data_IF_155014752348
#
_entry.id   IF_155014752348
#
_cell.length_a   1.000
_cell.length_b   1.000
_cell.length_c   1.000
_cell.angle_alpha   90.00
_cell.angle_beta   90.00
_cell.angle_gamma   90.00
#
_symmetry.space_group_name_H-M   'P 1'
#
loop_
_entity.id
_entity.type
_entity.pdbx_description
1 polymer ?
#
# COMPACT_ATOMS: atom_id res chain seq x y z
N UNK A 1 -23.03 21.81 -51.82
CA UNK A 1 -21.82 21.57 -51.30
C UNK A 1 -21.09 21.11 -49.70
N UNK A 2 -21.47 21.78 -48.97
CA UNK A 2 -21.38 21.27 -47.53
C UNK A 2 -21.97 19.50 -46.69
N UNK A 3 -23.09 20.02 -47.18
CA UNK A 3 -23.76 18.20 -47.24
C UNK A 3 -22.42 17.01 -47.92
N UNK A 4 -22.12 17.41 -48.99
CA UNK A 4 -21.41 16.40 -49.26
C UNK A 4 -19.87 16.07 -48.90
N UNK A 5 -19.17 17.34 -48.11
CA UNK A 5 -18.43 17.39 -47.07
C UNK A 5 -18.46 16.14 -46.10
N UNK A 6 -19.32 16.68 -45.55
CA UNK A 6 -19.94 15.67 -44.13
C UNK A 6 -20.34 14.52 -44.56
N UNK A 7 -20.78 14.13 -45.61
CA UNK A 7 -21.23 12.54 -46.09
C UNK A 7 -19.64 12.52 -46.21
N UNK A 8 -18.66 13.09 -47.20
CA UNK A 8 -17.10 12.48 -47.38
C UNK A 8 -16.57 12.36 -45.90
N UNK A 9 -16.51 12.96 -45.09
CA UNK A 9 -16.27 12.79 -43.71
C UNK A 9 -16.51 11.88 -42.71
N UNK A 10 -17.35 11.37 -42.85
CA UNK A 10 -18.47 10.38 -41.65
C UNK A 10 -17.61 8.81 -42.46
N UNK A 11 -17.82 8.72 -43.80
CA UNK A 11 -17.39 7.63 -44.88
C UNK A 11 -16.10 7.45 -44.61
N UNK A 12 -15.05 8.43 -44.69
CA UNK A 12 -13.78 8.40 -44.12
C UNK A 12 -13.57 7.99 -42.76
N UNK A 13 -14.14 8.36 -41.99
CA UNK A 13 -14.42 8.10 -40.22
C UNK A 13 -15.07 6.28 -39.94
N UNK A 14 -15.70 6.08 -40.61
CA UNK A 14 -16.34 4.81 -41.05
C UNK A 14 -15.10 3.80 -41.69
N UNK A 15 -14.54 4.31 -42.64
CA UNK A 15 -13.60 2.98 -42.72
C UNK A 15 -11.91 2.97 -42.04
N UNK A 16 -11.98 4.35 -40.98
CA UNK A 16 -10.49 3.85 -40.22
C UNK A 16 -11.74 3.60 -38.78
N UNK A 17 -12.59 3.13 -38.78
CA UNK A 17 -13.26 2.44 -37.59
C UNK A 17 -13.62 0.94 -37.28
N UNK A 18 -12.12 0.18 -38.72
CA UNK A 18 -11.99 -1.34 -38.21
C UNK A 18 -10.91 -1.35 -36.63
N UNK A 19 -11.67 -1.96 -35.82
CA UNK A 19 -10.51 -2.52 -35.39
C UNK A 19 -9.45 -3.54 -35.92
N UNK A 20 -8.51 -3.16 -35.44
CA UNK A 20 -7.44 -4.09 -35.75
C UNK A 20 -7.10 -5.43 -35.01
N UNK A 21 -7.53 -6.04 -35.40
CA UNK A 21 -7.14 -7.73 -34.91
C UNK A 21 -6.07 -7.87 -34.16
N UNK A 22 -6.14 -8.54 -32.76
CA UNK A 22 -5.05 -8.92 -32.05
C UNK A 22 -4.10 -9.60 -32.99
N UNK A 23 -4.58 -10.43 -33.81
CA UNK A 23 -3.58 -11.45 -34.80
C UNK A 23 -2.72 -9.95 -35.84
N UNK A 24 -3.68 -9.16 -36.89
CA UNK A 24 -3.18 -8.14 -37.25
C UNK A 24 -2.01 -6.91 -36.39
N UNK A 25 -2.02 -6.96 -35.37
CA UNK A 25 -1.27 -6.10 -34.84
C UNK A 25 0.02 -6.64 -34.50
N UNK A 26 -0.19 -8.39 -34.14
CA UNK A 26 1.13 -8.77 -33.98
C UNK A 26 1.60 -9.05 -35.46
N UNK A 27 1.16 -9.51 -36.56
CA UNK A 27 1.45 -9.51 -37.49
C UNK A 27 2.30 -7.65 -38.30
N UNK A 28 1.78 -6.62 -37.91
CA UNK A 28 2.48 -5.52 -38.21
C UNK A 28 3.45 -5.48 -37.35
N UNK A 29 3.69 -6.10 -36.21
CA UNK A 29 5.13 -5.88 -35.41
C UNK A 29 5.81 -6.62 -35.70
N UNK A 30 5.60 -8.07 -36.29
CA UNK A 30 6.57 -8.72 -37.18
C UNK A 30 6.96 -8.15 -38.27
N UNK A 31 6.08 -7.59 -38.98
CA UNK A 31 6.45 -6.87 -40.43
C UNK A 31 7.26 -5.91 -40.18
N UNK A 32 7.37 -4.69 -38.69
CA UNK A 32 8.13 -3.75 -38.72
C UNK A 32 9.30 -3.94 -38.60
N UNK A 33 9.35 -5.21 -37.49
CA UNK A 33 10.70 -5.98 -36.88
C UNK A 33 11.21 -6.44 -38.26
N UNK A 34 10.88 -6.74 -38.69
CA UNK A 34 11.53 -7.15 -40.06
C UNK A 34 12.31 -6.37 -41.43
N UNK A 35 11.19 -5.80 -41.31
CA UNK A 35 11.76 -4.07 -42.60
C UNK A 35 13.50 -3.60 -41.28
N UNK A 36 13.09 -3.65 -40.09
CA UNK A 36 14.50 -3.37 -39.56
C UNK A 36 15.83 -4.34 -38.90
N UNK A 37 15.34 -5.22 -39.61
CA UNK A 37 16.47 -6.44 -39.23
C UNK A 37 16.84 -7.11 -38.00
N UNK A 38 15.03 -6.61 -37.41
CA UNK A 38 15.13 -7.12 -35.95
C UNK A 38 14.57 -8.39 -35.49
N UNK A 39 14.09 -9.41 -36.71
CA UNK A 39 14.12 -10.82 -36.24
C UNK A 39 15.50 -11.74 -35.79
N UNK A 40 14.88 -12.43 -34.86
CA UNK A 40 16.09 -13.33 -34.33
C UNK A 40 14.68 -14.93 -34.33
N UNK A 41 15.61 -15.77 -34.40
CA UNK A 41 15.19 -17.20 -34.13
C UNK A 41 15.44 -17.65 -32.61
N UNK A 42 14.45 -17.74 -31.73
CA UNK A 42 14.51 -18.05 -30.50
C UNK A 42 15.29 -19.44 -30.85
N UNK A 43 16.44 -19.94 -29.96
CA UNK A 43 16.96 -20.92 -29.36
C UNK A 43 16.14 -22.20 -28.94
N UNK A 44 15.34 -21.62 -27.99
CA UNK A 44 14.53 -22.45 -27.54
C UNK A 44 13.71 -23.65 -28.32
N UNK A 45 12.92 -22.77 -28.85
CA UNK A 45 11.65 -22.94 -29.64
C UNK A 45 11.59 -23.33 -30.77
N UNK A 46 13.04 -22.35 -31.58
CA UNK A 46 13.30 -22.74 -32.98
C UNK A 46 11.89 -21.73 -33.87
N UNK A 47 11.28 -20.28 -32.75
CA UNK A 47 10.31 -19.95 -34.03
C UNK A 47 11.12 -17.95 -33.92
N UNK A 48 10.81 -17.57 -34.76
CA UNK A 48 11.21 -15.84 -35.04
C UNK A 48 10.16 -15.59 -34.06
N UNK A 49 11.08 -14.11 -33.66
CA UNK A 49 10.75 -13.42 -32.62
C UNK A 49 10.94 -12.09 -32.75
N UNK A 50 10.21 -10.84 -32.46
CA UNK A 50 10.98 -9.84 -32.57
C UNK A 50 11.66 -9.52 -31.82
N UNK A 51 13.30 -9.05 -32.14
CA UNK A 51 14.25 -8.13 -30.86
C UNK A 51 13.61 -7.06 -30.75
N UNK A 52 13.36 -7.02 -29.20
CA UNK A 52 13.03 -5.41 -28.35
C UNK A 52 14.51 -5.24 -28.18
N UNK A 53 14.82 -4.15 -29.41
CA UNK A 53 15.51 -3.31 -28.99
C UNK A 53 15.66 -2.02 -27.41
N UNK A 54 16.16 -2.73 -26.52
CA UNK A 54 15.74 -2.00 -25.32
C UNK A 54 17.76 -1.33 -25.51
N UNK A 55 17.43 0.27 -25.86
CA UNK A 55 18.02 0.66 -25.84
C UNK A 55 19.17 1.12 -24.46
N UNK A 56 20.21 0.69 -24.57
CA UNK A 56 21.31 0.51 -22.74
C UNK A 56 21.94 1.71 -22.88
N UNK A 57 22.00 2.61 -23.82
CA UNK A 57 22.70 3.84 -23.66
C UNK A 57 22.56 5.15 -22.51
N UNK A 58 22.02 4.85 -21.54
CA UNK A 58 22.11 5.38 -20.71
C UNK A 58 22.87 4.55 -19.36
N UNK A 59 23.48 3.17 -19.26
CA UNK A 59 24.45 2.66 -18.77
C UNK A 59 25.25 3.35 -17.87
N UNK A 60 25.15 4.03 -16.94
CA UNK A 60 26.04 4.83 -15.74
C UNK A 60 27.22 4.19 -15.44
N UNK A 61 28.15 4.72 -15.84
CA UNK A 61 29.72 4.03 -15.22
C UNK A 61 29.69 4.04 -13.79
N UNK A 62 29.76 2.63 -13.30
CA UNK A 62 30.62 2.32 -12.17
C UNK A 62 31.68 1.49 -12.14
N UNK A 63 32.37 1.52 -12.39
CA UNK A 63 33.74 1.12 -11.65
C UNK A 63 34.20 2.00 -10.24
N UNK A 64 33.75 0.87 -9.19
CA UNK A 64 34.96 0.48 -8.29
C UNK A 64 34.83 -0.52 -7.25
N UNK A 65 35.86 -1.50 -7.09
CA UNK A 65 36.09 -2.17 -6.27
C UNK A 65 35.75 -1.78 -4.33
N UNK A 66 34.63 -2.73 -3.63
CA UNK A 66 34.56 -2.23 -2.30
C UNK A 66 34.65 -3.59 -1.73
N UNK A 67 35.69 -4.56 -1.36
CA UNK A 67 35.77 -5.04 -0.12
C UNK A 67 34.87 -5.86 0.73
N UNK A 68 33.76 -6.90 0.31
CA UNK A 68 32.57 -7.06 1.39
C UNK A 68 33.10 -7.69 3.45
N UNK A 69 32.93 -6.87 3.93
CA UNK A 69 33.04 -7.35 4.94
C UNK A 69 31.90 -8.91 5.39
N UNK A 70 33.14 -9.61 6.32
CA UNK A 70 32.47 -11.04 6.74
C UNK A 70 31.14 -10.57 7.74
N UNK A 71 29.84 -11.53 7.42
CA UNK A 71 28.82 -11.43 8.26
C UNK A 71 28.61 -12.53 8.92
N UNK A 72 28.66 -12.13 10.54
CA UNK A 72 28.54 -12.97 11.93
C UNK A 72 26.78 -13.41 12.11
N UNK A 73 26.70 -14.44 12.18
CA UNK A 73 25.30 -15.05 12.46
C UNK A 73 25.02 -15.12 13.59
N UNK A 74 23.75 -13.95 14.22
CA UNK A 74 23.51 -13.82 15.49
C UNK A 74 21.87 -14.87 15.10
N UNK A 75 22.00 -15.80 15.88
CA UNK A 75 20.68 -16.15 16.04
C UNK A 75 19.48 -16.05 16.86
N UNK A 76 18.09 -15.94 16.14
CA UNK A 76 17.13 -14.75 17.19
C UNK A 76 16.42 -15.98 17.31
N UNK A 77 15.83 -16.59 18.64
CA UNK A 77 14.44 -17.14 18.83
C UNK A 77 13.36 -16.31 18.52
N UNK A 78 12.25 -17.00 18.03
CA UNK A 78 11.14 -16.56 17.54
C UNK A 78 10.18 -16.52 19.12
N UNK A 79 9.45 -15.11 19.42
CA UNK A 79 8.67 -15.04 20.83
C UNK A 79 7.56 -15.50 20.08
N UNK A 80 6.79 -15.91 20.77
CA UNK A 80 5.34 -17.06 21.05
C UNK A 80 4.41 -15.23 21.03
N UNK A 81 3.27 -15.02 20.81
CA UNK A 81 2.34 -13.96 20.90
C UNK A 81 1.84 -13.51 19.88
N UNK A 82 0.45 -13.19 19.62
CA UNK A 82 -0.48 -12.83 18.90
C UNK A 82 -0.98 -12.73 17.45
N UNK A 83 -1.66 -14.22 17.28
CA UNK A 83 -2.24 -14.36 15.33
C UNK A 83 -3.10 -13.21 14.76
N UNK A 84 -2.38 -11.93 14.48
CA UNK A 84 -2.88 -11.34 13.63
C UNK A 84 -3.59 -11.87 12.39
N UNK A 85 -4.41 -11.91 11.48
CA UNK A 85 -4.66 -12.04 10.19
C UNK A 85 -4.15 -11.89 9.21
N UNK A 86 -2.93 -11.84 9.39
CA UNK A 86 -2.10 -11.65 8.35
C UNK A 86 -2.36 -12.55 7.43
N UNK A 87 -3.25 -11.54 5.79
CA UNK A 87 -3.43 -12.41 4.87
C UNK A 87 -1.82 -13.36 4.46
N UNK A 88 -1.96 -14.78 4.39
CA UNK A 88 -1.00 -15.99 3.80
C UNK A 88 -0.49 -15.78 2.39
N UNK A 89 0.10 -15.27 2.25
CA UNK A 89 0.79 -14.85 1.05
C UNK A 89 2.05 -15.22 0.47
N UNK A 90 2.12 -16.13 -0.75
CA UNK A 90 3.20 -16.47 -0.96
C UNK A 90 4.21 -15.98 -1.12
N UNK A 91 5.64 -15.61 -0.74
CA UNK A 91 6.79 -14.73 -1.31
C UNK A 91 6.93 -14.78 -2.53
N UNK A 92 6.69 -13.69 -3.59
CA UNK A 92 7.18 -13.16 -4.68
C UNK A 92 8.36 -13.46 -4.57
N UNK A 93 9.29 -14.21 -5.50
CA UNK A 93 10.99 -14.55 -6.46
C UNK A 93 10.99 -13.37 -7.22
N UNK A 94 11.61 -12.34 -6.62
CA UNK A 94 12.31 -11.12 -7.64
C UNK A 94 12.88 -11.76 -9.06
N UNK A 95 12.75 -11.16 -9.76
CA UNK A 95 13.64 -12.11 -11.34
C UNK A 95 15.17 -11.78 -10.68
N UNK A 96 15.65 -11.67 -9.99
CA UNK A 96 17.41 -11.63 -9.28
C UNK A 96 17.50 -12.57 -7.99
N UNK A 97 16.40 -12.68 -7.40
CA UNK A 97 16.19 -13.80 -6.18
C UNK A 97 16.36 -15.21 -6.78
N UNK A 98 17.49 -16.09 -5.42
CA UNK A 98 17.59 -17.51 -5.99
C UNK A 98 16.15 -18.03 -4.97
N UNK A 99 15.54 -19.05 -5.85
CA UNK A 99 14.77 -19.90 -5.69
C UNK A 99 15.16 -20.97 -4.29
N UNK A 100 16.38 -20.57 -4.24
CA UNK A 100 17.00 -21.53 -2.34
C UNK A 100 16.85 -20.26 -1.50
N UNK A 101 16.85 -18.85 -1.81
CA UNK A 101 16.70 -18.11 -0.49
C UNK A 101 15.40 -18.19 0.11
N UNK A 102 14.82 -18.17 -0.78
CA UNK A 102 13.08 -17.68 -0.46
C UNK A 102 12.78 -19.26 -0.32
N UNK A 103 13.79 -20.31 -0.47
CA UNK A 103 12.44 -21.97 -0.21
C UNK A 103 12.03 -22.03 1.42
N UNK A 104 13.02 -21.49 2.49
CA UNK A 104 12.31 -21.54 3.92
C UNK A 104 10.80 -20.58 3.81
N UNK A 105 10.85 -19.55 3.59
CA UNK A 105 9.76 -18.70 3.65
C UNK A 105 8.80 -19.06 2.97
N UNK A 106 8.84 -19.73 1.80
CA UNK A 106 7.82 -20.22 0.98
C UNK A 106 7.28 -21.78 1.75
N UNK A 107 8.08 -22.62 2.54
CA UNK A 107 7.62 -23.89 3.09
C UNK A 107 6.68 -23.54 4.29
N UNK A 108 7.11 -22.03 5.13
CA UNK A 108 6.32 -21.89 6.51
C UNK A 108 5.04 -21.31 5.74
N UNK A 109 4.93 -20.64 4.31
CA UNK A 109 3.57 -20.05 4.57
C UNK A 109 2.44 -21.22 3.49
N UNK A 110 3.37 -22.55 2.61
CA UNK A 110 2.50 -23.56 2.73
C UNK A 110 2.16 -24.24 3.40
N UNK A 111 2.96 -24.83 4.36
CA UNK A 111 2.65 -24.88 5.82
C UNK A 111 0.67 -24.54 6.50
N UNK A 112 1.26 -22.98 6.94
CA UNK A 112 -0.16 -22.52 7.27
C UNK A 112 -1.15 -22.44 6.28
N UNK A 113 -0.82 -22.90 4.82
CA UNK A 113 -1.90 -22.77 3.85
C UNK A 113 -2.83 -24.04 4.15
N UNK A 114 -1.49 -25.35 4.07
CA UNK A 114 -2.62 -26.47 4.47
C UNK A 114 -3.46 -26.78 5.43
N UNK A 115 -2.75 -26.26 6.71
CA UNK A 115 -3.18 -25.82 7.96
C UNK A 115 -5.03 -25.68 7.92
N UNK A 116 -4.60 -24.32 7.29
CA UNK A 116 -6.16 -23.47 7.12
C UNK A 116 -7.28 -23.83 5.93
N UNK A 117 -6.72 -24.89 5.25
CA UNK A 117 -7.45 -25.44 4.36
C UNK A 117 -8.01 -26.40 4.94
N UNK A 118 -7.59 -27.81 6.15
CA UNK A 118 -7.68 -28.49 6.57
C UNK A 118 -8.73 -27.72 8.01
N UNK A 119 -8.54 -26.62 8.11
CA UNK A 119 -9.77 -26.50 8.85
C UNK A 119 -11.38 -26.25 8.52
N UNK A 120 -11.05 -25.72 7.14
CA UNK A 120 -11.78 -25.54 6.56
C UNK A 120 -13.10 -26.89 5.98
N UNK A 121 -12.10 -27.68 5.80
CA UNK A 121 -12.35 -28.89 5.07
C UNK A 121 -13.49 -29.51 6.24
N UNK A 122 -12.89 -29.56 7.41
CA UNK A 122 -13.57 -29.96 8.64
C UNK A 122 -14.90 -30.19 8.94
N UNK A 123 -15.02 -28.02 8.87
CA UNK A 123 -16.07 -27.48 8.87
C UNK A 123 -16.99 -27.63 7.77
N UNK A 124 -16.81 -27.92 6.72
CA UNK A 124 -17.49 -28.32 5.52
C UNK A 124 -18.00 -29.42 6.08
N UNK A 125 -17.60 -30.79 5.88
CA UNK A 125 -18.01 -31.72 6.22
C UNK A 125 -18.96 -32.19 7.31
N UNK A 126 -18.79 -30.87 8.47
CA UNK A 126 -19.69 -31.05 9.96
C UNK A 126 -21.11 -29.77 9.46
N UNK A 127 -21.26 -29.77 8.03
CA UNK A 127 -22.43 -29.05 7.71
C UNK A 127 -23.69 -30.03 7.91
N UNK A 128 -23.22 -31.27 7.33
CA UNK A 128 -24.74 -32.06 6.92
C UNK A 128 -25.01 -31.82 5.51
N UNK A 129 -24.27 -31.34 4.60
CA UNK A 129 -25.00 -30.73 3.22
C UNK A 129 -24.49 -31.50 2.27
N UNK A 130 -25.33 -31.98 1.06
CA UNK A 130 -24.48 -32.77 -0.12
C UNK A 130 -23.52 -31.89 -0.83
N UNK A 131 -24.03 -30.75 -0.91
CA UNK A 131 -23.39 -29.76 -1.92
C UNK A 131 -21.51 -29.22 -0.83
N UNK A 132 -21.73 -28.95 0.81
CA UNK A 132 -20.54 -28.58 1.20
C UNK A 132 -19.70 -30.28 1.56
N UNK A 133 -20.25 -31.33 1.43
CA UNK A 133 -19.51 -32.87 1.29
C UNK A 133 -19.18 -32.83 -0.12
N UNK A 134 -19.15 -32.39 -1.19
CA UNK A 134 -18.62 -32.26 -2.52
C UNK A 134 -17.25 -31.53 -2.61
N UNK A 135 -17.80 -30.18 -2.00
CA UNK A 135 -16.48 -29.10 -2.07
C UNK A 135 -15.75 -29.83 -0.94
N UNK A 136 -16.20 -30.44 0.63
CA UNK A 136 -15.00 -30.91 1.77
C UNK A 136 -14.43 -32.02 0.50
N UNK A 137 -14.66 -32.74 -0.10
CA UNK A 137 -13.59 -34.07 -0.92
C UNK A 137 -13.03 -33.60 -1.51
N UNK A 138 -13.11 -32.25 -2.92
CA UNK A 138 -12.57 -31.77 -3.53
C UNK A 138 -11.28 -30.84 -2.73
N UNK A 139 -12.07 -30.18 -1.54
CA UNK A 139 -10.62 -29.75 -0.75
C UNK A 139 -9.35 -30.77 -0.12
N UNK A 140 -9.68 -31.99 0.23
CA UNK A 140 -8.91 -32.86 0.84
C UNK A 140 -8.05 -33.52 -0.33
N UNK A 141 -8.67 -33.75 -1.69
CA UNK A 141 -7.52 -33.84 -2.98
C UNK A 141 -6.50 -32.62 -3.23
N UNK A 142 -6.75 -31.71 -3.32
CA UNK A 142 -5.84 -29.90 -3.21
C UNK A 142 -5.22 -30.66 -2.00
N UNK A 143 -5.32 -30.76 -1.11
CA UNK A 143 -4.71 -30.92 0.48
C UNK A 143 -3.57 -31.60 0.25
N UNK A 144 -4.09 -33.09 -0.15
CA UNK A 144 -3.21 -34.54 -0.80
C UNK A 144 -2.30 -33.68 -1.28
N UNK A 145 -2.39 -33.06 -2.78
CA UNK A 145 -1.49 -32.93 -3.59
C UNK A 145 -0.20 -31.88 -2.48
N UNK A 146 -0.72 -30.60 -2.27
CA UNK A 146 -0.28 -29.66 -1.49
C UNK A 146 1.16 -30.22 -0.34
N UNK A 147 0.32 -30.82 0.55
CA UNK A 147 1.48 -32.24 1.17
C UNK A 147 2.56 -32.84 0.25
N UNK A 148 2.52 -33.08 -0.30
CA UNK A 148 2.92 -34.03 -1.88
C UNK A 148 4.21 -32.88 -1.89
N UNK A 149 3.59 -32.37 -2.57
CA UNK A 149 4.56 -30.60 -2.87
C UNK A 149 5.06 -30.26 -1.76
N UNK A 150 4.63 -30.22 -0.90
CA UNK A 150 5.83 -29.57 0.48
C UNK A 150 6.61 -30.58 1.22
N UNK A 151 5.91 -31.89 0.84
CA UNK A 151 7.09 -32.91 1.49
C UNK A 151 8.37 -32.84 -0.12
N UNK A 152 8.11 -32.82 -1.07
CA UNK A 152 9.35 -32.80 -2.50
C UNK A 152 9.72 -31.53 -2.18
N UNK A 153 9.59 -29.99 -1.80
CA UNK A 153 10.37 -29.06 -1.43
C UNK A 153 10.83 -28.89 -0.27
N UNK A 154 10.54 -29.67 0.65
CA UNK A 154 11.54 -29.96 2.17
C UNK A 154 12.68 -31.01 1.97
N UNK A 155 12.06 -32.28 1.14
CA UNK A 155 13.19 -33.27 0.60
C UNK A 155 14.57 -32.22 -0.38
N UNK A 156 13.81 -31.29 -1.08
CA UNK A 156 14.59 -30.71 -1.69
C UNK A 156 15.74 -29.18 -1.34
N UNK A 157 15.11 -28.95 0.07
CA UNK A 157 16.07 -28.26 0.93
C UNK A 157 16.74 -29.02 1.71
N UNK A 158 16.37 -30.30 1.93
CA UNK A 158 17.87 -30.86 2.88
C UNK A 158 18.90 -31.28 1.61
N UNK A 159 18.21 -31.61 0.24
CA UNK A 159 19.34 -31.72 -0.64
C UNK A 159 20.27 -30.50 -0.87
N UNK A 160 19.50 -29.33 -0.93
CA UNK A 160 20.48 -28.30 -1.24
C UNK A 160 21.15 -28.10 -0.17
N UNK A 161 21.29 -28.32 1.19
CA UNK A 161 22.01 -28.16 2.05
C UNK A 161 22.74 -29.03 2.54
N UNK A 162 22.96 -30.58 2.14
CA UNK A 162 24.07 -31.44 1.66
C UNK A 162 24.62 -31.11 0.22
N UNK A 163 24.52 -30.45 -0.37
CA UNK A 163 25.49 -30.37 -2.04
C UNK A 163 26.45 -29.02 -1.37
N UNK A 164 27.76 -29.74 -0.58
CA UNK A 164 28.69 -28.95 -0.10
C UNK A 164 29.86 -28.22 -1.66
N UNK A 165 29.53 -29.02 -2.73
CA UNK A 165 30.84 -28.84 -4.23
C UNK A 165 30.06 -27.82 -4.60
N UNK A 166 28.30 -27.47 -4.23
CA UNK A 166 27.67 -27.07 -5.36
C UNK A 166 27.58 -27.24 -6.68
N UNK A 167 27.85 -28.06 -7.41
CA UNK A 167 27.88 -28.79 -8.55
C UNK A 167 26.47 -29.09 -9.03
N UNK A 168 25.29 -29.70 -7.93
CA UNK A 168 24.21 -29.78 -8.58
C UNK A 168 22.97 -28.26 -8.57
N UNK A 169 23.29 -26.96 -8.06
CA UNK A 169 23.22 -25.90 -7.37
C UNK A 169 21.68 -25.40 -9.05
N UNK A 170 22.48 -25.61 -9.64
CA UNK A 170 21.29 -25.10 -11.04
C UNK A 170 20.77 -26.24 -10.99
N UNK A 171 20.72 -27.14 -11.22
CA UNK A 171 19.66 -28.17 -11.60
C UNK A 171 19.01 -28.35 -10.36
N UNK A 172 18.98 -28.29 -9.18
CA UNK A 172 18.00 -27.96 -7.94
C UNK A 172 17.30 -26.70 -8.05
N UNK A 173 17.77 -25.24 -8.08
CA UNK A 173 17.33 -24.37 -8.29
C UNK A 173 15.73 -24.42 -9.45
N UNK A 174 16.41 -25.27 -10.95
CA UNK A 174 15.42 -25.58 -11.89
C UNK A 174 14.07 -26.24 -11.23
N UNK A 175 14.66 -27.38 -10.43
CA UNK A 175 13.57 -28.33 -9.93
C UNK A 175 12.57 -27.41 -8.97
N UNK A 176 13.19 -26.51 -7.97
CA UNK A 176 12.52 -25.93 -6.75
C UNK A 176 11.31 -25.38 -7.78
N UNK A 177 11.98 -24.22 -8.68
CA UNK A 177 11.07 -23.44 -9.69
C UNK A 177 10.13 -23.83 -10.08
N UNK A 178 10.02 -25.17 -10.50
CA UNK A 178 9.18 -26.33 -11.45
C UNK A 178 7.74 -26.68 -9.98
N UNK A 179 8.73 -27.14 -8.85
CA UNK A 179 7.52 -27.28 -7.70
C UNK A 179 7.05 -25.87 -7.34
N UNK A 180 6.96 -25.02 -6.99
CA UNK A 180 7.06 -23.30 -6.75
C UNK A 180 5.71 -23.04 -7.72
N UNK A 181 5.73 -23.88 -8.82
CA UNK A 181 5.04 -23.13 -10.23
C UNK A 181 3.85 -23.94 -9.82
N UNK A 182 3.90 -25.20 -9.50
CA UNK A 182 2.78 -26.17 -9.28
C UNK A 182 2.10 -26.24 -8.12
N UNK A 183 2.67 -25.52 -6.75
CA UNK A 183 2.16 -25.64 -5.65
C UNK A 183 1.46 -24.06 -5.95
N UNK A 184 2.04 -22.83 -6.76
CA UNK A 184 1.24 -21.76 -6.61
C UNK A 184 0.04 -21.88 -7.57
N UNK A 185 -0.22 -23.21 -8.29
CA UNK A 185 -1.52 -23.22 -9.26
C UNK A 185 -2.24 -24.08 -8.24
N UNK A 186 -1.82 -24.75 -7.42
CA UNK A 186 -2.92 -25.59 -6.59
C UNK A 186 -3.20 -25.01 -5.48
N UNK A 187 -2.47 -23.73 -4.72
CA UNK A 187 -2.90 -23.22 -4.06
C UNK A 187 -4.08 -22.17 -4.42
N UNK A 188 -3.94 -21.38 -5.51
CA UNK A 188 -4.84 -20.58 -5.97
C UNK A 188 -6.40 -21.34 -6.33
N UNK A 189 -6.37 -22.69 -6.55
CA UNK A 189 -7.13 -23.42 -6.69
C UNK A 189 -7.96 -24.10 -5.23
N UNK A 190 -7.01 -23.86 -4.61
CA UNK A 190 -7.56 -24.31 -2.88
C UNK A 190 -8.23 -22.95 -2.32
N UNK A 191 -7.51 -22.16 -2.51
CA UNK A 191 -8.30 -20.83 -1.76
C UNK A 191 -9.76 -20.43 -2.57
N UNK A 192 -10.19 -20.51 -3.73
CA UNK A 192 -10.83 -20.38 -4.29
C UNK A 192 -11.83 -21.39 -3.73
N UNK A 193 -11.95 -22.53 -3.43
CA UNK A 193 -12.78 -23.65 -2.71
C UNK A 193 -13.03 -23.20 -1.51
N UNK A 194 -11.93 -22.61 -0.77
CA UNK A 194 -11.78 -22.42 0.59
C UNK A 194 -12.97 -20.99 0.62
N UNK A 195 -12.64 -20.17 -0.59
CA UNK A 195 -13.93 -18.67 -0.42
C UNK A 195 -15.43 -19.40 -0.30
N UNK A 196 -15.55 -20.20 -1.60
CA UNK A 196 -16.76 -20.81 -1.68
C UNK A 196 -17.28 -21.45 -0.92
N UNK A 197 -16.47 -22.46 0.30
CA UNK A 197 -16.78 -22.86 1.59
C UNK A 197 -17.33 -21.84 2.63
N UNK A 198 -16.80 -20.80 2.83
CA UNK A 198 -17.27 -19.90 3.58
C UNK A 198 -18.22 -19.55 3.83
N UNK A 199 -18.88 -19.55 1.76
CA UNK A 199 -19.99 -18.57 1.61
C UNK A 199 -21.37 -19.96 2.06
N UNK A 200 -20.79 -21.27 2.44
CA UNK A 200 -22.20 -21.88 2.93
C UNK A 200 -22.56 -21.40 4.36
N UNK A 201 -23.71 -20.69 4.60
CA UNK A 201 -24.16 -21.16 5.88
C UNK A 201 -25.12 -22.11 6.53
N UNK A 202 -24.55 -22.94 7.89
CA UNK A 202 -25.17 -23.50 8.37
C UNK A 202 -27.25 -22.94 8.30
N UNK A 203 -27.23 -24.27 7.69
CA UNK A 203 -29.07 -24.70 7.67
C UNK A 203 -29.60 -24.30 8.99
N UNK A 204 -30.11 -22.79 8.98
CA UNK A 204 -30.69 -22.84 10.26
C UNK A 204 -31.93 -23.57 10.24
N UNK A 205 -32.02 -24.95 10.64
CA UNK A 205 -33.03 -25.54 10.97
C UNK A 205 -33.78 -25.24 11.74
N UNK A 206 -35.11 -25.22 11.82
CA UNK A 206 -36.25 -24.41 12.31
C UNK A 206 -36.08 -24.97 14.16
N UNK A 207 -35.31 -24.64 14.54
CA UNK A 207 -35.29 -24.21 15.96
C UNK A 207 -36.34 -23.56 16.77
N UNK A 208 -37.31 -24.75 16.61
CA UNK A 208 -38.73 -24.11 17.25
C UNK A 208 -39.08 -22.78 18.15
N UNK A 209 -39.30 -21.72 17.79
CA UNK A 209 -39.94 -20.80 18.10
C UNK A 209 -40.43 -20.77 20.12
N UNK A 210 -39.91 -21.41 21.07
CA UNK A 210 -40.14 -21.94 22.40
C UNK A 210 -40.11 -21.00 23.27
N UNK A 211 -40.67 -19.60 23.51
CA UNK A 211 -40.58 -18.24 24.16
C UNK A 211 -40.75 -19.19 25.56
N UNK A 212 -39.36 -18.37 25.79
CA UNK A 212 -38.78 -18.61 27.40
C UNK A 212 -38.43 -17.15 27.81
N UNK A 213 -39.48 -16.57 28.31
CA UNK A 213 -38.29 -15.38 28.68
C UNK A 213 -37.94 -15.84 30.14
N UNK A 214 -36.47 -15.85 30.67
CA UNK A 214 -36.05 -15.72 31.63
C UNK A 214 -35.12 -14.48 31.88
N UNK A 215 -35.44 -13.24 33.03
CA UNK A 215 -34.38 -12.22 33.17
C UNK A 215 -33.76 -12.60 34.43
N UNK A 216 -31.94 -12.77 34.56
CA UNK A 216 -31.33 -12.46 35.49
C UNK A 216 -30.60 -11.41 35.11
N UNK A 217 -31.48 -10.54 36.35
CA UNK A 217 -30.39 -9.59 36.79
C UNK A 217 -29.56 -9.68 38.23
N UNK A 218 -28.10 -9.68 37.60
CA UNK A 218 -26.68 -10.00 38.22
C UNK A 218 -26.48 -8.69 38.81
N UNK A 219 -25.96 -7.55 39.89
CA UNK A 219 -25.40 -6.80 40.45
C UNK A 219 -24.02 -7.10 40.54
N UNK A 220 -22.82 -6.10 39.50
CA UNK A 220 -21.09 -6.89 40.03
C UNK A 220 -21.18 -4.88 40.42
N UNK A 221 -20.30 -4.85 42.14
CA UNK A 221 -20.10 -3.33 42.01
C UNK A 221 -18.71 -2.54 41.51
N UNK A 222 -18.63 -1.57 41.28
CA UNK A 222 -17.73 -1.06 40.66
C UNK A 222 -16.27 -1.06 41.43
N UNK A 223 -15.16 -1.33 40.87
CA UNK A 223 -13.56 -1.06 41.35
C UNK A 223 -13.45 0.16 40.55
N UNK A 224 -12.55 0.97 41.53
CA UNK A 224 -12.04 2.35 41.32
C UNK A 224 -10.70 2.23 40.98
N UNK A 225 -10.14 2.73 40.03
CA UNK A 225 -8.67 2.85 39.81
C UNK A 225 -7.92 2.55 38.62
N UNK A 226 -8.21 3.14 37.09
CA UNK A 226 -7.11 3.48 36.40
C UNK A 226 -7.69 4.28 35.69
N UNK A 227 -6.41 5.76 35.48
CA UNK A 227 -6.45 6.63 34.04
C UNK A 227 -7.43 6.83 33.25
N UNK A 228 -7.64 7.88 33.21
CA UNK A 228 -8.88 8.63 32.44
C UNK A 228 -8.67 9.06 30.76
N UNK A 229 -8.60 7.98 30.18
CA UNK A 229 -9.05 8.05 28.96
C UNK A 229 -10.23 7.34 29.07
N UNK A 230 -11.25 9.02 28.80
CA UNK A 230 -12.41 8.60 28.54
C UNK A 230 -12.78 7.58 27.56
N UNK A 231 -13.38 6.18 28.01
CA UNK A 231 -14.21 5.55 27.18
C UNK A 231 -15.10 5.95 26.59
N UNK A 232 -15.03 5.42 24.99
CA UNK A 232 -15.85 5.08 24.28
C UNK A 232 -16.95 5.16 23.72
N UNK A 233 -16.49 6.75 23.22
CA UNK A 233 -17.13 7.06 22.13
C UNK A 233 -16.82 5.83 20.21
N UNK A 234 -17.82 5.29 19.84
CA UNK A 234 -17.51 3.87 19.06
C UNK A 234 -17.38 5.05 17.47
N UNK A 235 -17.84 6.55 17.51
CA UNK A 235 -17.66 7.20 16.51
C UNK A 235 -16.17 7.38 16.24
N UNK A 236 -15.46 7.85 17.52
CA UNK A 236 -14.53 8.44 17.28
C UNK A 236 -13.11 7.18 17.38
N UNK A 237 -13.66 5.87 18.13
CA UNK A 237 -12.78 4.65 17.35
C UNK A 237 -12.77 4.52 16.20
N UNK A 238 -13.96 4.49 15.30
CA UNK A 238 -14.37 4.13 14.13
C UNK A 238 -13.86 5.10 13.16
N UNK A 239 -13.58 6.70 13.59
CA UNK A 239 -12.85 7.36 12.81
C UNK A 239 -11.34 7.19 13.19
N UNK A 240 -10.82 7.37 14.75
CA UNK A 240 -9.30 6.90 14.75
C UNK A 240 -8.64 5.35 13.37
N UNK A 241 -9.88 4.26 13.76
CA UNK A 241 -9.72 3.36 12.55
C UNK A 241 -9.22 4.08 11.25
N UNK A 242 -10.17 4.89 10.69
CA UNK A 242 -9.96 5.71 9.22
C UNK A 242 -8.82 6.18 9.55
N UNK A 243 -8.46 6.85 10.28
CA UNK A 243 -7.32 7.99 10.49
C UNK A 243 -5.74 6.84 10.33
N UNK A 244 -6.00 5.68 10.95
CA UNK A 244 -5.10 4.07 10.75
C UNK A 244 -5.48 3.69 9.58
N UNK A 245 -5.99 4.15 8.50
CA UNK A 245 -6.49 4.25 7.43
C UNK A 245 -7.26 2.84 7.08
N UNK A 246 -8.19 2.45 7.52
CA UNK A 246 -9.02 1.31 7.36
C UNK A 246 -9.76 2.24 6.22
N UNK A 247 -10.02 1.08 5.70
CA UNK A 247 -10.91 1.46 3.74
C UNK A 247 -12.35 1.92 4.69
N UNK A 248 -13.10 3.14 3.65
CA UNK A 248 -14.11 3.40 3.87
C UNK A 248 -15.33 2.30 4.49
N UNK A 249 -15.44 1.39 3.86
CA UNK A 249 -16.42 0.09 4.20
C UNK A 249 -16.23 -0.11 5.81
N UNK A 250 -14.95 -0.41 6.33
CA UNK A 250 -14.51 -0.49 7.82
C UNK A 250 -15.37 0.23 8.35
N UNK A 251 -15.24 1.63 8.05
CA UNK A 251 -15.75 2.60 8.58
C UNK A 251 -17.35 2.84 9.01
N UNK A 252 -17.61 2.62 7.42
CA UNK A 252 -19.11 2.86 7.38
C UNK A 252 -19.82 1.53 7.53
N UNK A 253 -19.43 0.49 7.59
CA UNK A 253 -20.42 -0.98 8.05
C UNK A 253 -20.22 -1.38 9.62
N UNK A 254 -19.25 -0.82 10.13
CA UNK A 254 -19.44 -1.12 11.51
C UNK A 254 -20.34 0.23 12.30
N UNK A 255 -20.34 1.19 11.33
CA UNK A 255 -21.52 2.63 11.87
C UNK A 255 -22.47 2.12 11.50
N UNK A 256 -22.94 1.43 10.26
CA UNK A 256 -24.12 0.91 10.56
C UNK A 256 -24.61 0.23 11.23
N UNK A 257 -24.06 -1.24 11.79
CA UNK A 257 -24.22 -1.82 12.43
C UNK A 257 -24.63 -1.73 13.76
N UNK A 258 -23.75 -0.66 14.46
CA UNK A 258 -23.77 0.01 15.66
C UNK A 258 -24.51 1.07 15.72
N UNK A 259 -25.16 1.98 14.75
CA UNK A 259 -26.76 2.75 14.63
C UNK A 259 -27.41 1.99 14.79
N UNK A 260 -27.96 0.84 14.01
CA UNK A 260 -28.84 0.13 13.87
C UNK A 260 -29.05 -0.60 15.15
N UNK A 261 -28.19 -0.96 16.45
CA UNK A 261 -28.31 -1.93 17.44
C UNK A 261 -28.45 -0.72 18.39
N UNK A 262 -27.90 0.32 18.36
CA UNK A 262 -28.46 1.53 19.22
C UNK A 262 -29.79 2.06 19.18
N UNK A 263 -30.33 2.11 18.20
CA UNK A 263 -31.74 2.52 17.90
C UNK A 263 -32.70 1.10 18.57
N UNK A 264 -32.27 -0.12 18.50
CA UNK A 264 -32.77 -0.80 19.38
C UNK A 264 -33.38 -0.76 20.24
N UNK A 265 -32.08 -0.10 21.70
CA UNK A 265 -32.15 -0.04 22.84
C UNK A 265 -32.73 1.18 23.18
N UNK A 266 -32.82 2.06 22.31
CA UNK A 266 -33.99 3.49 22.69
C UNK A 266 -32.45 4.44 22.42
N UNK A 267 -30.98 4.25 22.16
CA UNK A 267 -30.12 4.60 22.35
C UNK A 267 -30.10 5.59 20.94
N UNK A 268 -30.00 6.84 20.59
CA UNK A 268 -29.56 7.29 19.42
C UNK A 268 -28.37 8.59 19.40
N UNK A 269 -27.43 8.14 19.01
CA UNK A 269 -26.05 8.82 18.57
C UNK A 269 -25.73 9.38 17.21
N UNK A 270 -25.77 10.95 17.42
CA UNK A 270 -25.88 11.43 16.39
C UNK A 270 -24.78 11.48 15.45
N UNK A 271 -23.97 11.73 15.42
CA UNK A 271 -22.47 10.94 14.71
C UNK A 271 -22.31 9.56 14.19
N UNK A 272 -22.46 8.27 14.89
CA UNK A 272 -22.84 7.27 14.51
C UNK A 272 -24.42 7.07 13.47
N UNK A 273 -25.04 7.95 13.42
CA UNK A 273 -25.88 7.58 12.72
C UNK A 273 -25.98 8.69 11.48
N UNK A 274 -25.19 9.90 11.44
CA UNK A 274 -24.12 10.00 10.23
C UNK A 274 -23.34 10.03 9.18
N UNK A 275 -22.36 8.78 10.30
CA UNK A 275 -21.46 7.64 9.53
C UNK A 275 -22.39 6.88 9.08
N UNK A 276 -23.56 6.22 9.71
CA UNK A 276 -24.64 4.88 9.67
C UNK A 276 -24.90 5.32 8.07
N UNK A 277 -25.83 6.62 8.08
CA UNK A 277 -26.57 7.02 6.97
C UNK A 277 -25.15 7.11 5.73
N UNK A 278 -24.24 7.20 5.80
CA UNK A 278 -22.82 6.90 4.27
C UNK A 278 -23.18 5.63 3.26
N UNK A 279 -23.62 4.68 4.59
CA UNK A 279 -23.72 3.13 3.92
C UNK A 279 -25.49 2.90 3.25
N UNK A 280 -25.97 4.05 3.67
CA UNK A 280 -27.84 3.94 2.98
C UNK A 280 -27.50 4.15 1.45
N UNK A 281 -26.98 3.13 0.71
CA UNK A 281 -26.88 3.07 -0.53
C UNK A 281 -26.32 1.51 -1.24
N UNK A 282 -25.52 1.55 -1.90
CA UNK A 282 -24.47 0.21 -2.16
C UNK A 282 -23.67 0.69 -2.00
N UNK A 283 -22.63 0.05 -0.58
CA UNK A 283 -21.47 0.19 -0.13
C UNK A 283 -20.13 0.54 -1.46
N UNK A 284 -20.41 0.48 -2.33
CA UNK A 284 -19.33 0.48 -3.60
C UNK A 284 -19.20 2.07 -3.64
N UNK A 285 -19.93 2.91 -3.13
CA UNK A 285 -19.86 4.43 -2.87
C UNK A 285 -19.62 4.41 -1.67
N UNK A 286 -19.28 4.17 -0.73
CA UNK A 286 -18.58 4.25 0.95
C UNK A 286 -17.72 5.71 1.24
N UNK A 287 -16.76 5.42 -0.68
CA UNK A 287 -15.74 5.98 0.17
C UNK A 287 -16.16 7.65 -0.74
N UNK A 288 -16.82 7.54 -1.28
CA UNK A 288 -17.53 8.72 -1.98
C UNK A 288 -18.23 9.65 -1.39
N UNK A 289 -18.91 8.46 -0.64
CA UNK A 289 -20.20 9.24 0.25
C UNK A 289 -19.10 9.56 1.61
N UNK A 290 -18.48 8.74 2.28
CA UNK A 290 -17.31 9.11 3.59
C UNK A 290 -16.48 10.76 3.09
N UNK A 291 -16.20 11.04 1.39
CA UNK A 291 -15.21 12.11 1.23
C UNK A 291 -15.77 13.39 1.22
N UNK A 292 -17.07 12.97 0.38
CA UNK A 292 -18.22 13.95 0.79
C UNK A 292 -18.64 14.37 1.33
N UNK A 293 -18.92 13.66 2.71
CA UNK A 293 -19.30 13.88 4.48
C UNK A 293 -18.15 14.49 5.37
N UNK A 294 -16.46 14.17 4.74
CA UNK A 294 -15.45 14.83 5.36
C UNK A 294 -15.18 16.34 4.88
N UNK A 295 -16.28 16.69 4.12
CA UNK A 295 -16.09 18.36 3.00
C UNK A 295 -16.97 18.67 3.71
N UNK A 296 -18.08 18.28 3.96
CA UNK A 296 -19.08 18.45 4.38
C UNK A 296 -19.64 19.18 5.68
N UNK A 297 -18.59 18.23 6.50
CA UNK A 297 -18.27 18.50 8.20
C UNK A 297 -17.25 19.62 8.27
N UNK A 298 -16.51 20.12 7.37
CA UNK A 298 -15.47 21.01 7.26
C UNK A 298 -14.63 20.09 7.95
N UNK A 299 -14.25 18.61 8.11
CA UNK A 299 -12.78 17.74 8.35
C UNK A 299 -11.84 17.65 8.07
N UNK A 300 -11.53 18.51 6.85
CA UNK A 300 -10.36 19.26 6.04
C UNK A 300 -9.45 19.85 6.60
N UNK A 301 -8.19 19.36 6.52
CA UNK A 301 -7.33 20.37 6.77
C UNK A 301 -7.45 21.53 5.88
N UNK A 302 -6.97 22.75 6.75
CA UNK A 302 -7.22 24.61 6.23
C UNK A 302 -5.76 24.50 5.35
N UNK A 303 -5.11 23.68 4.63
CA UNK A 303 -3.88 23.83 3.84
C UNK A 303 -4.07 24.46 2.52
N UNK A 304 -3.66 25.89 2.19
CA UNK A 304 -3.69 26.14 1.06
C UNK A 304 -3.08 25.22 -0.17
N UNK A 305 -3.99 25.33 -1.27
CA UNK A 305 -3.73 24.79 -2.55
C UNK A 305 -2.21 25.73 -2.82
N UNK A 306 -1.35 25.70 -3.02
CA UNK A 306 -0.44 26.74 -4.00
C UNK A 306 -0.51 26.12 -5.42
N UNK A 307 0.16 26.78 -6.45
CA UNK A 307 0.37 26.60 -8.07
C UNK A 307 1.24 26.64 -8.57
N UNK A 308 1.72 26.08 -9.53
CA UNK A 308 3.31 25.98 -10.12
C UNK A 308 3.08 25.95 -11.51
N UNK A 309 3.77 26.65 -12.23
CA UNK A 309 3.60 26.82 -13.78
C UNK A 309 4.12 25.61 -14.41
N UNK A 310 3.41 25.21 -14.71
CA UNK A 310 3.83 23.67 -15.71
C UNK A 310 3.41 23.30 -17.07
N UNK A 311 4.31 22.96 -18.26
CA UNK A 311 3.79 22.45 -19.55
C UNK A 311 3.42 21.31 -19.28
N UNK A 312 2.00 21.03 -19.78
CA UNK A 312 1.63 19.53 -19.97
C UNK A 312 1.25 19.17 -20.92
N UNK A 313 1.59 17.58 -21.54
CA UNK A 313 0.82 17.07 -22.62
C UNK A 313 -0.47 17.50 -22.48
N UNK A 314 -1.50 17.19 -24.21
CA UNK A 314 -2.37 17.61 -24.10
C UNK A 314 -2.69 16.17 -24.93
N UNK A 315 -4.02 15.50 -24.56
CA UNK A 315 -4.32 13.53 -25.07
C UNK A 315 -4.28 13.81 -26.61
N UNK A 316 -4.74 14.75 -27.13
CA UNK A 316 -4.44 15.15 -28.76
C UNK A 316 -3.83 15.85 -29.21
N UNK A 317 -1.91 15.55 -28.65
CA UNK A 317 -1.04 16.65 -29.53
C UNK A 317 -1.42 17.60 -28.88
N UNK A 318 0.05 18.46 -28.69
CA UNK A 318 1.18 19.29 -28.19
C UNK A 318 0.79 19.57 -27.05
N UNK A 319 1.32 21.03 -26.52
CA UNK A 319 1.16 21.41 -24.80
C UNK A 319 0.10 22.12 -24.79
N UNK A 320 0.28 22.53 -23.10
CA UNK A 320 -0.50 23.80 -22.54
C UNK A 320 0.17 23.85 -21.31
N UNK A 321 0.60 25.37 -21.23
CA UNK A 321 0.73 25.87 -19.95
C UNK A 321 -0.33 25.83 -18.94
N UNK A 322 -0.08 25.63 -17.93
CA UNK A 322 -0.96 24.73 -16.53
C UNK A 322 -0.52 25.44 -15.04
N UNK A 323 -1.28 26.43 -14.40
CA UNK A 323 -1.26 26.66 -13.05
C UNK A 323 -1.61 25.12 -12.62
N UNK A 324 -0.64 24.33 -12.28
CA UNK A 324 -0.97 23.12 -12.02
C UNK A 324 -1.00 23.38 -10.15
N UNK A 325 -2.09 22.71 -10.05
CA UNK A 325 -1.98 22.39 -8.09
C UNK A 325 -1.10 21.70 -7.30
N UNK A 326 -0.46 22.67 -6.24
CA UNK A 326 0.54 21.48 -5.49
C UNK A 326 0.29 21.94 -3.83
N UNK A 327 0.63 21.28 -2.69
CA UNK A 327 0.82 21.34 -1.43
C UNK A 327 1.94 21.73 -1.19
N UNK A 328 2.16 22.95 -0.74
CA UNK A 328 3.85 23.67 -0.26
C UNK A 328 4.11 22.58 0.95
N UNK A 329 4.87 22.29 1.29
CA UNK A 329 5.72 21.62 2.61
C UNK A 329 5.42 22.78 3.16
N UNK A 330 5.88 23.59 2.89
CA UNK A 330 5.95 25.18 4.19
C UNK A 330 4.39 25.35 4.77
N UNK A 331 3.75 25.14 3.42
CA UNK A 331 2.34 25.64 4.37
C UNK A 331 1.68 24.31 4.90
N UNK A 332 2.15 22.86 4.79
CA UNK A 332 1.83 22.00 5.55
C UNK A 332 2.43 22.45 6.93
N UNK A 333 3.77 23.14 7.09
CA UNK A 333 4.28 22.67 7.95
C UNK A 333 3.97 24.05 9.06
N UNK A 334 3.48 24.97 8.49
CA UNK A 334 2.79 26.37 9.15
C UNK A 334 2.06 25.51 9.80
N UNK A 335 0.92 24.94 9.12
CA UNK A 335 -0.01 24.05 9.90
C UNK A 335 0.31 23.52 11.06
N UNK A 336 1.20 22.50 10.72
CA UNK A 336 1.60 21.60 11.27
C UNK A 336 1.90 21.97 12.93
N UNK A 337 2.99 22.92 12.68
CA UNK A 337 3.75 23.51 13.66
C UNK A 337 3.40 24.44 14.52
N UNK A 338 1.92 24.78 13.71
CA UNK A 338 1.52 26.07 14.25
C UNK A 338 -0.14 26.13 14.55
N UNK A 339 -0.54 25.12 14.19
CA UNK A 339 -2.32 24.74 14.57
C UNK A 339 -2.20 23.02 15.08
N UNK A 340 -1.45 22.54 14.75
CA UNK A 340 -1.58 21.09 14.75
C UNK A 340 -0.80 20.83 15.94
N UNK A 341 0.47 21.47 16.82
CA UNK A 341 0.83 21.40 17.78
C UNK A 341 2.09 20.59 17.41
N UNK A 342 2.67 19.85 16.32
CA UNK A 342 4.22 19.76 15.63
C UNK A 342 4.23 18.20 15.58
N UNK A 343 3.14 18.02 16.83
CA UNK A 343 3.95 16.13 16.77
C UNK A 343 4.18 15.07 15.77
N UNK A 344 3.37 15.63 14.72
CA UNK A 344 3.53 14.78 13.33
C UNK A 344 5.35 14.80 13.03
N UNK A 345 5.96 15.92 12.56
CA UNK A 345 7.16 16.64 12.28
C UNK A 345 8.17 16.15 12.96
N UNK A 346 7.91 16.52 14.90
CA UNK A 346 8.79 16.31 15.96
C UNK A 346 8.99 15.17 16.70
N UNK A 347 8.99 14.14 15.78
CA UNK A 347 8.73 12.94 16.81
C UNK A 347 7.73 12.21 17.66
N UNK A 348 6.77 13.01 17.71
CA UNK A 348 5.37 12.54 18.58
C UNK A 348 5.73 14.02 19.73
N UNK A 349 6.32 14.99 19.96
CA UNK A 349 6.97 16.04 20.86
C UNK A 349 5.87 17.12 20.55
N UNK A 350 5.18 17.57 21.32
CA UNK A 350 4.76 19.22 21.24
C UNK A 350 6.04 20.17 20.63
N UNK A 351 5.29 21.10 19.96
CA UNK A 351 6.24 22.20 19.60
C UNK A 351 6.82 23.36 20.73
N UNK A 352 5.79 22.73 21.82
CA UNK A 352 6.88 23.20 23.34
C UNK A 352 7.61 22.35 24.33
N UNK A 353 7.19 21.44 23.75
CA UNK A 353 8.44 20.51 24.55
C UNK A 353 9.96 20.28 23.62
N UNK A 354 11.46 20.65 24.16
CA UNK A 354 12.39 20.75 23.23
C UNK A 354 12.90 19.14 23.26
N UNK A 355 12.20 18.29 23.87
CA UNK A 355 12.89 16.51 23.90
C UNK A 355 13.25 16.23 21.99
N UNK A 356 12.22 17.01 21.47
CA UNK A 356 12.77 16.70 19.80
C UNK A 356 13.65 17.01 19.61
N UNK A 357 14.81 18.25 20.07
CA UNK A 357 15.88 18.81 19.75
C UNK A 357 16.58 17.09 19.86
N UNK A 358 17.07 16.63 21.04
CA UNK A 358 17.41 15.70 21.37
C UNK A 358 17.61 14.67 19.92
N UNK A 359 16.08 14.01 19.83
CA UNK A 359 15.68 13.05 18.84
C UNK A 359 16.72 13.71 17.43
N UNK A 360 16.42 15.11 17.09
CA UNK A 360 17.38 15.55 15.79
C UNK A 360 18.63 15.27 15.97
N UNK A 361 19.33 16.30 16.89
CA UNK A 361 20.75 16.02 17.21
C UNK A 361 21.23 14.62 17.07
N UNK A 362 20.56 13.83 17.86
CA UNK A 362 20.81 12.06 17.94
C UNK A 362 21.01 11.82 16.30
N UNK A 363 20.21 11.79 15.41
CA UNK A 363 19.44 12.07 14.39
C UNK A 363 21.06 12.12 12.99
N UNK A 364 21.17 13.54 13.71
CA UNK A 364 22.33 14.23 12.57
C UNK A 364 23.51 13.75 13.02
N UNK A 365 23.90 13.61 14.47
CA UNK A 365 24.95 12.96 14.66
C UNK A 365 25.76 11.64 13.90
N UNK A 366 24.63 10.47 14.10
CA UNK A 366 24.80 9.36 13.58
C UNK A 366 24.68 9.06 11.82
N UNK A 367 24.05 9.87 11.15
CA UNK A 367 23.72 10.67 9.86
C UNK A 367 25.68 10.71 9.58
N UNK A 368 25.69 11.72 10.44
CA UNK A 368 27.22 12.18 9.81
C UNK A 368 27.81 10.94 9.55
N UNK A 369 27.93 9.78 10.21
CA UNK A 369 29.13 8.53 9.34
C UNK A 369 28.68 7.82 8.59
N UNK A 370 27.04 8.21 8.00
CA UNK A 370 26.90 7.75 6.83
C UNK A 370 26.69 9.09 5.41
N UNK A 371 26.99 10.38 5.71
CA UNK A 371 27.27 11.16 5.18
C UNK A 371 27.91 12.21 5.43
N UNK A 372 29.23 12.68 5.72
CA UNK A 372 29.96 13.19 6.32
C UNK A 372 29.83 14.71 5.61
N UNK A 373 29.70 14.28 4.45
CA UNK A 373 30.12 15.66 3.21
C UNK A 373 28.64 16.49 2.72
N UNK A 374 27.49 16.14 3.84
CA UNK A 374 25.86 16.45 3.40
C UNK A 374 26.04 17.97 4.53
N UNK A 375 25.53 18.63 2.95
CA UNK A 375 25.48 20.41 3.31
C UNK A 375 25.10 21.25 4.42
N UNK A 376 24.40 20.07 4.87
CA UNK A 376 23.89 20.39 6.89
C UNK A 376 24.81 20.72 7.56
N UNK A 377 25.97 19.78 7.37
CA UNK A 377 27.42 20.18 8.28
C UNK A 377 28.25 21.51 8.26
N UNK A 378 28.04 21.71 6.94
CA UNK A 378 29.22 22.72 6.87
C UNK A 378 28.03 24.15 6.99
N UNK A 379 26.91 24.28 6.24
CA UNK A 379 25.76 25.39 6.85
C UNK A 379 25.03 25.67 8.18
N UNK A 380 25.17 24.79 9.15
CA UNK A 380 24.11 24.81 9.65
C UNK A 380 25.10 24.14 11.29
N UNK A 381 25.17 24.77 12.00
CA UNK A 381 25.74 24.38 13.46
C UNK A 381 24.76 23.58 14.41
N UNK A 382 25.55 23.11 15.35
CA UNK A 382 25.05 22.29 16.20
C UNK A 382 23.73 22.47 16.54
N UNK A 383 23.38 23.45 17.25
CA UNK A 383 22.21 23.73 17.70
C UNK A 383 20.83 24.07 16.45
N UNK A 384 21.39 24.57 15.23
CA UNK A 384 20.41 24.64 14.14
C UNK A 384 20.10 23.02 13.50
N UNK A 385 21.11 22.19 14.03
CA UNK A 385 21.05 21.01 13.63
C UNK A 385 20.03 20.02 13.96
N UNK A 386 19.76 20.74 15.80
CA UNK A 386 18.66 19.99 16.66
C UNK A 386 17.30 20.23 16.59
N UNK A 387 17.16 21.89 15.15
CA UNK A 387 15.67 21.87 15.04
C UNK A 387 15.47 22.07 13.33
N UNK A 388 16.34 21.09 12.89
CA UNK A 388 16.51 20.79 11.68
C UNK A 388 15.70 19.40 11.54
N UNK A 389 14.79 19.37 11.01
CA UNK A 389 13.91 18.10 10.71
C UNK A 389 14.34 17.54 9.55
N UNK A 390 14.99 16.57 9.62
CA UNK A 390 14.84 15.22 8.32
C UNK A 390 13.94 14.99 7.32
N UNK A 391 14.18 15.54 5.99
CA UNK A 391 12.36 14.78 5.41
C UNK A 391 13.26 14.53 4.24
N UNK A 392 12.68 13.09 3.37
CA UNK A 392 13.07 12.56 2.08
C UNK A 392 11.56 12.98 1.21
N UNK A 393 11.90 13.03 -0.17
CA UNK A 393 10.98 12.65 -1.18
C UNK A 393 10.70 11.95 -1.33
N UNK A 394 9.38 11.43 -1.80
CA UNK A 394 9.11 10.28 -1.85
C UNK A 394 8.02 10.28 -3.26
N UNK A 395 8.45 9.44 -4.54
CA UNK A 395 7.51 9.46 -5.59
C UNK A 395 7.39 7.88 -5.82
N UNK A 396 5.98 7.99 -5.90
CA UNK A 396 5.44 6.59 -6.26
C UNK A 396 4.08 6.62 -7.51
N UNK A 397 4.88 5.62 -8.16
CA UNK A 397 3.73 5.22 -9.25
C UNK A 397 2.45 4.36 -9.04
N UNK A 398 1.24 5.07 -8.52
CA UNK A 398 -0.44 4.33 -8.58
C UNK A 398 -1.14 4.16 -9.62
N UNK A 399 -1.90 3.44 -9.45
CA UNK A 399 -3.10 3.84 -10.44
C UNK A 399 -4.46 3.87 -10.19
N UNK A 400 -5.14 5.39 -10.54
CA UNK A 400 -6.36 6.03 -9.39
C UNK A 400 -7.34 5.03 -9.83
N UNK A 401 -8.82 5.26 -9.41
CA UNK A 401 -9.73 4.54 -9.60
C UNK A 401 -10.47 4.17 -11.23
N UNK A 402 -9.95 4.76 -11.71
CA UNK A 402 -9.65 4.65 -13.34
C UNK A 402 -9.25 4.26 -14.04
N UNK A 403 -8.03 3.15 -13.21
CA UNK A 403 -6.46 2.46 -13.71
C UNK A 403 -5.66 3.12 -14.67
N UNK A 404 -6.44 3.90 -14.50
CA UNK A 404 -5.09 5.26 -15.29
C UNK A 404 -3.80 5.19 -14.34
N UNK A 405 -2.88 4.95 -14.71
CA UNK A 405 -1.23 5.25 -13.77
C UNK A 405 -0.99 7.13 -13.26
N UNK A 406 -1.35 6.71 -11.95
CA UNK A 406 -0.44 8.32 -11.26
C UNK A 406 0.56 8.41 -10.66
N UNK A 407 1.50 9.77 -10.58
CA UNK A 407 2.32 9.86 -10.37
C UNK A 407 2.07 10.93 -9.26
N UNK A 408 2.47 10.16 -7.92
CA UNK A 408 2.14 10.91 -6.36
C UNK A 408 3.70 11.33 -6.38
N UNK A 409 4.04 12.68 -5.62
CA UNK A 409 5.04 12.86 -4.93
C UNK A 409 4.39 13.60 -3.64
N UNK A 410 5.38 13.16 -2.59
CA UNK A 410 4.91 13.33 -1.40
C UNK A 410 6.57 13.63 -0.13
N UNK A 411 6.62 14.66 0.56
CA UNK A 411 7.40 14.78 1.75
C UNK A 411 7.08 13.20 2.80
N UNK A 412 8.42 13.01 2.90
CA UNK A 412 8.59 11.87 4.41
C UNK A 412 9.37 12.10 5.50
N UNK A 413 8.20 12.30 6.52
CA UNK A 413 10.07 12.32 7.83
C UNK A 413 10.67 11.56 7.94
N UNK A 414 11.75 11.55 8.29
CA UNK A 414 12.73 10.47 8.47
C UNK A 414 12.25 9.78 9.54
N UNK A 415 12.35 10.80 10.63
CA UNK A 415 11.72 10.38 12.06
C UNK A 415 10.25 10.10 12.06
N UNK A 416 9.89 8.94 12.70
CA UNK A 416 8.56 8.84 12.69
C UNK A 416 7.87 9.49 13.96
N UNK A 417 6.40 9.95 13.66
CA UNK A 417 5.70 10.58 15.02
C UNK A 417 5.94 9.86 16.24
N UNK A 418 5.80 8.62 16.24
CA UNK A 418 5.95 7.50 16.97
C UNK A 418 7.76 7.33 17.87
N UNK A 419 8.51 8.43 17.16
CA UNK A 419 9.42 8.17 17.71
C UNK A 419 10.91 7.52 17.24
N UNK A 420 11.93 7.85 17.02
CA UNK A 420 13.26 7.30 16.65
C UNK A 420 13.01 5.36 16.84
N UNK A 421 12.75 4.98 17.91
CA UNK A 421 12.68 3.44 17.73
C UNK A 421 11.61 2.53 16.92
N UNK A 422 10.91 3.68 16.30
CA UNK A 422 10.16 2.78 15.45
C UNK A 422 10.06 2.93 13.95
N UNK A 423 9.52 2.29 13.64
CA UNK A 423 9.97 2.66 11.40
C UNK A 423 8.55 3.30 11.09
N UNK A 424 8.71 4.27 10.11
CA UNK A 424 7.50 4.75 9.23
C UNK A 424 6.66 3.66 8.69
N UNK A 425 6.83 2.55 8.91
CA UNK A 425 5.89 1.46 7.94
C UNK A 425 5.11 1.33 9.29
N UNK A 426 5.37 1.37 10.63
CA UNK A 426 4.15 1.43 11.72
C UNK A 426 3.08 2.35 11.93
N UNK A 427 2.19 1.78 11.12
CA UNK A 427 1.21 3.23 10.97
C UNK A 427 0.49 2.97 9.70
N UNK A 428 -0.13 4.36 9.37
CA UNK A 428 -1.15 4.04 8.03
C UNK A 428 0.10 5.62 7.07
N UNK A 429 0.13 5.34 5.87
CA UNK A 429 1.36 5.79 4.69
C UNK A 429 0.28 7.93 5.31
N UNK A 430 -1.16 7.96 5.47
CA UNK A 430 -1.52 9.29 5.41
C UNK A 430 -0.43 10.38 6.83
N UNK A 431 -0.45 9.28 7.55
CA UNK A 431 -0.13 9.65 8.96
C UNK A 431 1.46 9.60 9.24
N UNK A 432 2.51 9.51 7.80
CA UNK A 432 3.72 8.97 7.66
C UNK A 432 3.94 10.04 6.49
N UNK A 433 3.04 10.33 5.13
CA UNK A 433 3.66 11.55 4.18
C UNK A 433 2.63 12.64 4.20
N UNK A 434 2.98 13.71 3.71
CA UNK A 434 2.62 15.04 3.56
C UNK A 434 2.01 15.17 1.64
N UNK A 435 1.44 15.23 1.51
CA UNK A 435 1.03 15.06 -0.13
C UNK A 435 1.53 16.67 -0.83
N UNK A 436 2.32 16.24 -1.81
CA UNK A 436 2.77 17.78 -2.39
C UNK A 436 2.24 17.50 -3.79
N UNK A 437 2.55 16.36 -4.71
CA UNK A 437 0.98 16.66 -5.87
C UNK A 437 1.17 15.05 -6.35
N UNK A 438 -0.37 15.43 -7.27
CA UNK A 438 -0.72 14.05 -8.04
C UNK A 438 -0.63 14.76 -9.49
N UNK A 439 -0.04 13.49 -10.25
CA UNK A 439 0.39 13.69 -11.83
C UNK A 439 -0.73 13.10 -12.38
N UNK A 440 -0.98 12.83 -13.14
CA UNK A 440 -1.59 11.58 -14.33
C UNK A 440 -0.77 10.98 -15.20
N UNK A 441 -0.68 10.12 -15.60
CA UNK A 441 0.18 9.34 -16.75
C UNK A 441 0.26 10.06 -18.20
N UNK A 442 -1.31 10.82 -18.11
CA UNK A 442 -1.65 11.75 -19.53
C UNK A 442 -0.40 12.77 -19.72
N UNK A 443 -0.23 13.46 -18.28
CA UNK A 443 1.03 14.52 -17.98
C UNK A 443 2.39 14.42 -17.93
N UNK A 444 2.80 12.75 -17.81
CA UNK A 444 4.20 12.88 -17.55
C UNK A 444 4.87 11.76 -18.76
N UNK A 445 4.10 11.19 -19.79
CA UNK A 445 4.89 10.50 -20.79
C UNK A 445 5.56 10.66 -20.87
N UNK A 446 6.84 9.66 -21.78
CA UNK A 446 8.24 9.91 -22.22
C UNK A 446 8.81 11.46 -22.78
N UNK A 447 8.98 12.19 -22.56
CA UNK A 447 10.01 13.50 -23.15
C UNK A 447 9.15 14.16 -22.41
N UNK A 448 8.05 14.29 -21.62
CA UNK A 448 7.56 15.25 -21.17
C UNK A 448 8.40 15.97 -19.78
N UNK A 449 8.02 17.35 -20.03
CA UNK A 449 8.72 18.41 -19.31
C UNK A 449 8.19 18.77 -17.40
N UNK A 450 6.75 18.30 -17.87
CA UNK A 450 5.87 18.36 -16.56
C UNK A 450 6.62 18.02 -15.06
N UNK A 451 7.44 17.11 -15.21
CA UNK A 451 8.06 15.87 -13.79
C UNK A 451 9.37 17.14 -13.33
N UNK A 452 9.63 17.78 -14.47
CA UNK A 452 10.98 18.59 -14.39
C UNK A 452 10.65 19.52 -13.67
N UNK A 453 9.18 20.25 -13.82
CA UNK A 453 8.60 21.87 -13.44
C UNK A 453 8.31 21.34 -11.71
N UNK A 454 7.50 20.01 -11.66
CA UNK A 454 7.24 19.68 -10.33
C UNK A 454 8.64 19.79 -9.58
N UNK A 455 9.67 19.12 -9.89
CA UNK A 455 11.10 19.23 -9.15
C UNK A 455 11.42 19.89 -9.00
N UNK A 456 11.32 21.23 -9.84
CA UNK A 456 12.02 22.39 -9.63
C UNK A 456 11.20 23.75 -9.01
N UNK A 457 9.85 23.02 -8.67
CA UNK A 457 9.08 23.43 -7.27
C UNK A 457 9.26 22.92 -6.36
N UNK A 458 9.48 21.67 -6.03
CA UNK A 458 9.95 20.79 -5.06
C UNK A 458 11.20 21.08 -4.64
N UNK A 459 12.86 21.60 -5.30
CA UNK A 459 13.84 22.03 -5.38
C UNK A 459 14.13 23.09 -4.47
N UNK A 460 13.10 24.24 -4.93
CA UNK A 460 13.08 25.76 -4.97
C UNK A 460 12.75 25.64 -3.50
N UNK A 461 11.67 25.50 -3.32
CA UNK A 461 10.94 25.13 -1.78
C UNK A 461 11.88 24.51 -0.44
N UNK A 462 12.01 23.38 -0.94
CA UNK A 462 13.36 22.80 0.16
C UNK A 462 14.64 23.62 0.33
N UNK A 463 14.71 24.39 -0.89
CA UNK A 463 16.31 25.67 -0.72
C UNK A 463 15.74 26.15 0.31
N UNK A 464 14.58 26.92 0.12
CA UNK A 464 14.09 28.23 0.64
C UNK A 464 14.11 27.72 2.42
N UNK A 465 13.37 26.45 2.39
CA UNK A 465 13.25 25.99 4.03
C UNK A 465 14.31 25.57 4.60
N UNK A 466 15.10 25.21 3.99
CA UNK A 466 16.29 24.59 4.45
C UNK A 466 17.30 25.72 4.41
N UNK A 467 17.48 26.75 4.12
CA UNK A 467 18.20 28.31 4.24
C UNK A 467 17.30 29.47 4.90
N UNK A 468 16.08 29.19 5.20
CA UNK A 468 15.28 30.49 6.56
C UNK A 468 14.43 29.84 7.02
N UNK A 469 14.33 28.51 7.18
CA UNK A 469 13.14 27.57 7.87
C UNK A 469 11.97 28.15 7.81
N UNK A 470 11.04 27.45 8.79
CA UNK A 470 9.63 27.85 9.19
C UNK A 470 9.51 28.66 10.34
N UNK A 471 9.26 30.35 10.21
CA UNK A 471 8.90 30.23 11.78
C UNK A 471 7.30 30.49 11.79
N UNK A 472 6.89 30.01 12.98
CA UNK A 472 5.44 30.15 13.33
C UNK A 472 5.10 30.61 14.65
N UNK A 473 4.72 31.75 14.65
CA UNK A 473 4.07 32.15 15.64
C UNK A 473 3.06 31.34 17.03
N UNK A 474 3.99 30.74 17.86
CA UNK A 474 3.31 29.70 19.09
C UNK A 474 2.37 31.04 19.51
N UNK A 475 1.08 31.01 19.27
CA UNK A 475 -0.10 31.63 19.89
C UNK A 475 0.23 31.02 21.78
N UNK A 476 0.46 32.25 22.28
CA UNK A 476 0.62 32.27 23.83
C UNK A 476 -0.89 31.94 24.51
N UNK A 477 -1.25 30.95 24.67
CA UNK A 477 -2.54 30.73 25.19
C UNK A 477 -2.12 31.09 26.88
N UNK A 478 -3.09 31.90 26.91
CA UNK A 478 -2.92 32.32 27.98
C UNK A 478 -4.44 32.28 28.86
N UNK A 479 -4.32 30.99 30.13
CA UNK A 479 -5.51 30.49 30.88
C UNK A 479 -6.20 31.49 31.58
N UNK A 480 -7.34 31.88 31.46
CA UNK A 480 -8.04 32.68 32.25
C UNK A 480 -8.76 31.90 32.91
N UNK A 481 -8.46 31.58 34.23
CA UNK A 481 -8.91 30.83 35.28
C UNK A 481 -10.59 31.64 35.34
N UNK A 482 -11.82 31.41 35.31
CA UNK A 482 -12.83 31.67 35.54
C UNK A 482 -13.27 31.25 37.00
#
# INVERSE_FOLDING_TARGET
MKVQKHVKHLEATEKNRQWVTKQQMADNSFAWAATKGLLRTNEVHKMEEAKLVIEDEDAYMLEDDVPTPETDSISHKPAEGVMSKSKCVFPTVQKNDSPLTVLPSFLSVLAKKIENGCLEQEKLKKMENPRADEIANHLQSLLDKLNSDYKKLTDKEAEAITDGDGTKTTLLKEEIMALFVQCTKTDVILNNYIARGKSFKPSSSNLGRSGGLQSHAGADSPSEGSDSYSEDDLADALMMDMERGADAKSVVRPATIASKRMKKLGVVDPEMERLARLGHGKYHNASRALHGFVHREGKTLPIPISTTPLTIRKKRGGCIDVSYPILRLTDWLKYILGEAGGQFVLAGHHVWDTSYQDVFKRFWERYQSADPQHVVYSQKNEQQRSQTIPICIHGDEGRGLAKVPVLITNFQCVVPYLGEDRLNTHGQSLCTRLLHSILPASSYAPNDKSIDGIHAAISEELTELFETGVRVQVARCYFKYW
#
